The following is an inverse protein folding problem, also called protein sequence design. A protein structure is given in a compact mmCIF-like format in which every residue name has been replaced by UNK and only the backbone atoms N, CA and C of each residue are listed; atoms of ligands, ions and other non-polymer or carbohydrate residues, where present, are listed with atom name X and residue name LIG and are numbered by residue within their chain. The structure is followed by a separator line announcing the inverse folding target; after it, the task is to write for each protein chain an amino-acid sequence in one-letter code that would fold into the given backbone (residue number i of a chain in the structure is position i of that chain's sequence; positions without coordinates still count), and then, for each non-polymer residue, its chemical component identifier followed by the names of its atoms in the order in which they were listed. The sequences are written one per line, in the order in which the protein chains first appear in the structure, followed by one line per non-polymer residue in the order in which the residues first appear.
data_IF_518396972018
#
_entry.id   IF_518396972018
#
_cell.length_a   1.000
_cell.length_b   1.000
_cell.length_c   1.000
_cell.angle_alpha   90.00
_cell.angle_beta   90.00
_cell.angle_gamma   90.00
#
_symmetry.space_group_name_H-M   'P 1'
#
loop_
_entity.id
_entity.type
_entity.pdbx_description
1 polymer ?
#
# COMPACT_ATOMS: atom_id res chain seq x y z
N UNK A 1 -14.37 -22.19 4.25
CA UNK A 1 -14.63 -20.33 4.63
C UNK A 1 -12.82 -19.99 5.31
N UNK A 2 -12.69 -18.61 4.14
CA UNK A 2 -11.54 -18.13 4.19
C UNK A 2 -11.74 -16.94 5.85
N UNK A 3 -10.72 -17.28 6.04
CA UNK A 3 -10.30 -16.09 7.82
C UNK A 3 -11.18 -14.76 7.11
N UNK A 4 -11.86 -14.61 8.37
CA UNK A 4 -12.31 -13.43 8.09
C UNK A 4 -11.03 -11.41 8.02
N UNK A 5 -11.32 -10.48 7.82
CA UNK A 5 -10.43 -9.66 7.88
C UNK A 5 -11.06 -8.50 7.73
N UNK A 6 -10.08 -7.46 8.02
CA UNK A 6 -10.45 -5.40 8.15
C UNK A 6 -9.99 -4.79 6.88
N UNK A 7 -10.82 -3.74 6.83
CA UNK A 7 -10.06 -2.65 5.70
C UNK A 7 -8.78 -2.50 6.14
N UNK A 8 -7.59 -2.37 4.81
CA UNK A 8 -6.13 -2.56 4.89
C UNK A 8 -5.47 -3.34 4.99
N UNK A 9 -6.20 -4.60 5.17
CA UNK A 9 -5.43 -5.91 5.17
C UNK A 9 -5.35 -6.54 4.07
N UNK A 10 -4.06 -7.36 4.26
CA UNK A 10 -3.33 -7.93 3.18
C UNK A 10 -3.15 -9.36 3.52
N UNK A 11 -2.72 -10.08 2.12
CA UNK A 11 -2.07 -11.29 2.06
C UNK A 11 -1.25 -11.68 1.36
N UNK A 12 -0.07 -12.68 2.14
CA UNK A 12 1.19 -12.77 1.81
C UNK A 12 0.90 -13.71 0.45
N UNK A 13 1.81 -13.69 -1.07
CA UNK A 13 0.98 -14.76 -1.83
C UNK A 13 2.67 -15.63 -2.64
N UNK A 14 2.55 -16.61 -2.14
CA UNK A 14 3.86 -17.70 -2.20
C UNK A 14 3.67 -18.22 -3.83
N UNK A 15 4.34 -17.25 -4.60
CA UNK A 15 4.79 -17.40 -6.17
C UNK A 15 5.41 -19.30 -6.42
N UNK A 16 5.07 -19.45 -7.53
CA UNK A 16 5.92 -20.90 -8.29
C UNK A 16 7.17 -20.77 -8.02
N UNK A 17 7.85 -19.89 -8.22
CA UNK A 17 9.18 -19.42 -7.67
C UNK A 17 9.72 -19.82 -6.45
N UNK A 18 8.77 -19.52 -5.86
CA UNK A 18 9.12 -19.60 -3.79
C UNK A 18 8.97 -18.13 -3.54
N UNK A 19 9.17 -17.12 -4.62
CA UNK A 19 9.13 -15.53 -4.07
C UNK A 19 7.80 -15.53 -3.30
N UNK A 20 7.86 -14.52 -2.37
CA UNK A 20 6.56 -14.19 -1.81
C UNK A 20 6.36 -12.85 -1.72
N UNK A 21 4.90 -12.18 -2.08
CA UNK A 21 4.70 -10.93 -2.55
C UNK A 21 3.29 -10.73 -1.40
N UNK A 22 3.36 -9.29 -1.02
CA UNK A 22 2.29 -8.86 -0.40
C UNK A 22 1.05 -8.45 -1.39
N UNK A 23 -0.22 -8.43 -1.11
CA UNK A 23 -1.36 -7.76 -2.13
C UNK A 23 -2.01 -7.83 -0.67
N UNK A 24 -2.65 -6.33 -0.98
CA UNK A 24 -4.12 -5.68 -0.19
C UNK A 24 -5.44 -6.50 -0.88
N UNK A 25 -5.97 -6.65 0.18
CA UNK A 25 -7.47 -6.90 -0.38
C UNK A 25 -8.42 -5.90 -0.93
N UNK A 26 -8.76 -6.26 -1.56
CA UNK A 26 -9.37 -4.74 -2.21
C UNK A 26 -11.24 -5.36 -2.72
N UNK A 27 -11.86 -6.32 -2.08
CA UNK A 27 -12.96 -7.20 -2.31
C UNK A 27 -13.90 -5.97 -1.09
N UNK A 28 -15.26 -6.95 -0.63
CA UNK A 28 -15.91 -6.65 0.19
C UNK A 28 -15.62 -7.01 1.33
N UNK A 29 -14.99 -6.05 2.62
CA UNK A 29 -15.08 -7.33 3.96
C UNK A 29 -16.06 -7.66 4.63
N UNK A 30 -15.70 -8.93 5.48
CA UNK A 30 -16.67 -9.64 5.77
C UNK A 30 -17.30 -10.47 4.62
N UNK A 31 -17.10 -10.61 3.58
CA UNK A 31 -17.09 -11.55 2.45
C UNK A 31 -15.95 -12.86 2.56
N UNK A 32 -16.55 -13.79 3.39
CA UNK A 32 -16.02 -15.12 3.48
C UNK A 32 -15.66 -16.39 2.41
N UNK A 33 -16.18 -16.18 1.09
CA UNK A 33 -16.26 -17.07 0.24
C UNK A 33 -14.59 -17.14 -0.68
N UNK A 34 -14.46 -15.43 -1.05
CA UNK A 34 -13.55 -15.11 -1.93
C UNK A 34 -13.11 -14.04 -1.06
N UNK A 35 -11.66 -13.76 -1.89
CA UNK A 35 -11.05 -12.68 -1.40
C UNK A 35 -10.41 -11.55 -2.98
N UNK A 36 -10.77 -10.68 -2.61
CA UNK A 36 -10.10 -9.88 -4.07
C UNK A 36 -8.69 -9.18 -3.86
N UNK A 37 -7.73 -9.33 -4.72
CA UNK A 37 -6.80 -8.96 -5.17
C UNK A 37 -6.54 -7.78 -6.26
N UNK A 38 -5.66 -7.07 -6.57
CA UNK A 38 -5.59 -6.03 -7.90
C UNK A 38 -4.06 -5.84 -7.83
N UNK A 39 -3.17 -6.50 -8.92
CA UNK A 39 -2.12 -6.81 -9.19
C UNK A 39 -1.34 -5.81 -10.33
N UNK A 40 -1.01 -4.99 -10.02
CA UNK A 40 -0.03 -3.81 -11.12
C UNK A 40 1.07 -4.69 -11.83
N UNK A 41 1.14 -4.94 -13.13
CA UNK A 41 1.98 -5.68 -13.84
C UNK A 41 3.44 -4.32 -13.81
N UNK A 42 4.21 -4.74 -13.33
CA UNK A 42 5.44 -3.63 -13.23
C UNK A 42 6.83 -4.76 -13.91
N UNK A 43 7.08 -4.43 -15.28
CA UNK A 43 7.88 -4.14 -16.11
C UNK A 43 9.58 -4.44 -15.86
N UNK A 44 10.14 -3.49 -14.87
CA UNK A 44 11.35 -3.52 -14.00
C UNK A 44 11.20 -3.75 -12.72
N UNK A 45 10.61 -4.20 -12.29
CA UNK A 45 10.41 -4.74 -10.81
C UNK A 45 11.14 -5.77 -10.49
N UNK A 46 11.19 -6.78 -9.54
CA UNK A 46 11.73 -7.70 -8.59
C UNK A 46 11.33 -8.55 -9.31
N UNK A 47 10.31 -8.76 -10.65
CA UNK A 47 9.68 -10.26 -11.14
C UNK A 47 8.49 -10.83 -10.90
N UNK A 48 8.05 -10.19 -9.31
CA UNK A 48 6.50 -11.27 -8.84
C UNK A 48 5.70 -10.49 -9.49
N UNK A 49 5.76 -9.34 -9.81
CA UNK A 49 3.75 -8.92 -10.72
C UNK A 49 3.68 -9.49 -12.10
N UNK A 50 5.06 -9.75 -12.37
CA UNK A 50 4.93 -10.47 -13.76
C UNK A 50 4.79 -12.12 -13.74
N UNK A 51 5.11 -12.86 -12.86
CA UNK A 51 5.08 -14.36 -12.61
C UNK A 51 3.41 -14.15 -12.21
N UNK A 52 3.14 -13.37 -10.78
CA UNK A 52 1.31 -13.34 -10.93
C UNK A 52 0.41 -13.22 -12.45
N UNK A 53 0.73 -12.31 -13.36
CA UNK A 53 0.61 -12.56 -14.05
C UNK A 53 0.42 -13.33 -15.36
N UNK A 54 1.42 -14.10 -15.26
CA UNK A 54 1.65 -15.15 -16.23
C UNK A 54 1.91 -16.30 -16.20
N UNK A 55 1.73 -16.46 -14.64
CA UNK A 55 1.92 -18.03 -14.21
C UNK A 55 0.82 -18.86 -13.47
N UNK A 56 -0.60 -17.87 -13.46
CA UNK A 56 -1.95 -18.41 -12.86
C UNK A 56 -2.88 -17.73 -14.16
N UNK A 57 -3.23 -18.75 -14.08
CA UNK A 57 -5.12 -19.00 -14.96
C UNK A 57 -5.85 -19.36 -14.23
N UNK A 58 -7.69 -19.13 -14.64
CA UNK A 58 -8.68 -19.12 -13.82
C UNK A 58 -8.84 -20.77 -13.92
N UNK A 59 -8.55 -21.48 -12.32
CA UNK A 59 -8.66 -22.30 -11.84
C UNK A 59 -7.68 -22.86 -11.04
N UNK A 60 -6.15 -22.64 -11.16
CA UNK A 60 -5.18 -22.53 -10.79
C UNK A 60 -5.39 -22.22 -9.00
N UNK A 61 -4.51 -23.41 -8.12
CA UNK A 61 -4.58 -22.87 -6.99
C UNK A 61 -3.15 -21.92 -6.35
N UNK A 62 -3.86 -21.18 -5.87
CA UNK A 62 -2.77 -20.18 -5.28
C UNK A 62 -2.76 -20.33 -3.65
N UNK A 63 -1.68 -20.29 -3.34
CA UNK A 63 -0.83 -20.94 -1.94
C UNK A 63 -0.76 -19.26 -1.08
N UNK A 64 -1.44 -18.83 -0.46
CA UNK A 64 -1.46 -17.45 0.48
C UNK A 64 -1.29 -17.60 2.62
N UNK A 65 -0.91 -17.04 2.90
CA UNK A 65 -0.93 -16.58 4.18
C UNK A 65 -1.74 -15.66 4.76
N UNK A 66 -1.96 -15.16 5.84
CA UNK A 66 -2.90 -14.46 6.58
C UNK A 66 -4.22 -14.45 6.15
N UNK A 67 -5.24 -13.09 6.31
CA UNK A 67 -4.66 -12.16 5.78
C UNK A 67 -4.19 -11.30 7.68
N UNK A 68 -3.22 -10.52 7.07
CA UNK A 68 -2.89 -9.64 8.23
C UNK A 68 -3.24 -8.24 8.20
N UNK A 69 -3.02 -7.28 8.97
CA UNK A 69 -3.80 -5.80 8.45
C UNK A 69 -2.53 -4.62 9.64
N UNK A 70 -1.80 -4.42 8.83
CA UNK A 70 -0.91 -3.01 9.02
C UNK A 70 -1.27 -1.66 9.11
N UNK A 71 -2.30 -1.44 8.30
CA UNK A 71 -3.04 -0.22 7.73
C UNK A 71 -4.53 -0.32 8.00
N UNK A 72 -5.27 -0.43 9.45
CA UNK A 72 -6.24 -0.48 9.61
C UNK A 72 -6.79 1.07 9.88
N UNK A 73 -7.97 1.12 9.80
CA UNK A 73 -8.92 2.60 9.59
C UNK A 73 -9.61 2.47 10.99
N UNK A 74 -8.62 3.45 11.48
CA UNK A 74 -8.64 3.64 13.33
C UNK A 74 -10.30 4.17 13.84
N UNK A 75 -10.87 3.53 14.71
CA UNK A 75 -11.89 3.13 15.57
C UNK A 75 -12.28 4.60 16.19
N UNK A 76 -11.88 5.47 16.44
CA UNK A 76 -11.97 7.02 16.33
C UNK A 76 -12.13 8.02 15.83
N UNK A 77 -11.70 7.46 14.86
CA UNK A 77 -11.74 8.48 13.48
C UNK A 77 -12.82 8.85 13.35
N UNK A 78 -13.51 10.35 13.24
CA UNK A 78 -14.12 11.27 13.26
C UNK A 78 -14.46 12.10 11.58
N UNK A 79 -12.97 12.41 11.15
CA UNK A 79 -13.05 13.38 10.00
C UNK A 79 -11.54 12.76 9.01
N UNK A 80 -11.76 12.32 7.94
CA UNK A 80 -10.50 11.39 7.53
C UNK A 80 -10.75 12.36 5.81
N UNK A 81 -9.08 12.35 5.41
CA UNK A 81 -8.50 12.05 4.08
C UNK A 81 -8.09 11.17 3.40
N UNK A 82 -8.91 10.73 2.56
CA UNK A 82 -7.64 9.33 1.61
C UNK A 82 -7.51 10.17 0.62
N UNK A 83 -5.78 9.64 0.30
CA UNK A 83 -4.86 9.95 -0.62
C UNK A 83 -4.42 8.87 -1.52
N UNK A 84 -5.24 9.12 -2.46
CA UNK A 84 -5.05 7.42 -3.29
C UNK A 84 -4.50 7.99 -4.48
N UNK A 85 -3.32 7.14 -4.78
CA UNK A 85 -2.22 7.32 -5.91
C UNK A 85 -1.71 5.24 -6.82
N UNK A 86 -2.84 5.56 -7.84
CA UNK A 86 -3.03 4.59 -8.58
C UNK A 86 -3.64 3.12 -8.12
N UNK A 87 -2.11 2.36 -8.15
CA UNK A 87 -2.76 0.83 -7.44
C UNK A 87 -2.81 0.80 -5.62
N UNK A 88 -2.16 1.92 -5.59
CA UNK A 88 -2.75 2.69 -3.81
C UNK A 88 -3.89 2.43 -3.13
N UNK A 89 -4.92 2.38 -4.33
CA UNK A 89 -6.44 2.23 -4.02
C UNK A 89 -6.68 0.97 -3.40
N UNK A 90 -5.76 -0.20 -3.48
CA UNK A 90 -6.09 -1.75 -2.90
C UNK A 90 -6.62 -1.39 -1.81
N UNK A 91 -5.79 -0.98 -0.40
CA UNK A 91 -6.08 -1.29 1.00
C UNK A 91 -7.07 0.15 1.13
N UNK A 92 -7.44 0.87 0.50
CA UNK A 92 -7.96 2.19 0.54
C UNK A 92 -9.61 1.51 0.37
N UNK A 93 -9.89 1.53 -1.02
CA UNK A 93 -11.59 1.14 -1.69
C UNK A 93 -12.18 0.41 -0.11
N UNK A 94 -11.53 -0.56 0.35
CA UNK A 94 -12.40 -1.26 1.51
C UNK A 94 -12.99 -0.38 2.67
N UNK A 95 -11.48 0.58 2.80
CA UNK A 95 -11.90 1.92 3.78
C UNK A 95 -13.03 2.82 3.66
N UNK A 96 -13.09 3.27 2.38
CA UNK A 96 -14.04 4.10 1.90
C UNK A 96 -15.27 3.42 2.06
N UNK A 97 -15.53 2.00 1.89
CA UNK A 97 -16.69 1.95 2.55
C UNK A 97 -17.09 1.49 3.78
N UNK A 98 -15.85 0.72 4.64
CA UNK A 98 -16.22 1.21 5.68
C UNK A 98 -16.45 2.51 6.62
N UNK A 99 -15.64 3.51 5.99
CA UNK A 99 -15.96 5.50 6.15
C UNK A 99 -16.85 5.50 6.17
N UNK A 100 -18.29 4.75 5.02
CA UNK A 100 -19.42 5.36 4.44
C UNK A 100 -20.86 5.16 5.66
N UNK A 101 -20.25 3.44 6.09
CA UNK A 101 -20.68 2.83 7.01
C UNK A 101 -21.18 3.10 8.44
N UNK A 102 -19.69 3.73 8.71
CA UNK A 102 -19.39 4.25 10.32
C UNK A 102 -20.22 5.52 9.63
N UNK A 103 -20.26 6.33 9.03
CA UNK A 103 -20.85 7.34 9.40
C UNK A 103 -19.78 8.69 9.31
N UNK A 104 -18.70 8.66 9.10
CA UNK A 104 -17.12 9.06 8.95
C UNK A 104 -17.04 9.64 8.25
N UNK A 105 -17.24 11.20 8.51
CA UNK A 105 -17.15 12.67 7.83
C UNK A 105 -15.54 12.80 6.86
N UNK A 106 -15.50 11.69 5.73
CA UNK A 106 -15.05 11.65 4.83
C UNK A 106 -14.66 12.32 3.36
N UNK A 107 -13.61 12.90 3.09
CA UNK A 107 -13.19 12.89 1.59
C UNK A 107 -12.09 11.92 1.03
N UNK A 108 -12.16 12.11 -0.44
CA UNK A 108 -11.31 10.98 -1.06
C UNK A 108 -10.24 12.04 -2.57
N UNK A 109 -9.42 11.80 -2.50
CA UNK A 109 -8.48 12.40 -3.85
C UNK A 109 -7.78 11.23 -4.48
N UNK A 110 -8.14 10.68 -5.49
CA UNK A 110 -7.68 9.60 -6.32
C UNK A 110 -6.77 9.99 -7.37
N UNK A 111 -5.12 10.08 -7.13
CA UNK A 111 -4.52 10.56 -8.20
C UNK A 111 -4.27 9.67 -9.15
N UNK A 112 -3.67 9.76 -10.66
CA UNK A 112 -2.99 9.23 -11.39
C UNK A 112 -2.65 10.27 -12.56
N UNK A 113 -1.64 9.29 -13.44
CA UNK A 113 -1.10 9.65 -14.68
C UNK A 113 -2.36 10.07 -15.63
N UNK A 114 -3.13 9.15 -15.58
CA UNK A 114 -4.14 9.27 -16.51
C UNK A 114 -5.73 8.37 -15.72
N UNK A 115 -6.77 8.72 -16.01
CA UNK A 115 -7.89 7.70 -15.59
C UNK A 115 -7.77 6.15 -16.10
N UNK A 116 -6.93 6.03 -17.22
CA UNK A 116 -6.91 4.87 -17.74
C UNK A 116 -5.52 4.09 -16.70
N UNK A 117 -4.82 4.31 -16.10
CA UNK A 117 -3.84 3.99 -15.14
C UNK A 117 -4.00 3.80 -13.62
N UNK A 118 -5.39 4.34 -13.46
CA UNK A 118 -6.13 4.79 -12.17
C UNK A 118 -7.34 3.38 -11.93
N UNK A 119 -7.08 1.69 -11.47
CA UNK A 119 -7.43 0.70 -11.56
C UNK A 119 -9.03 1.37 -10.33
N UNK A 120 -9.73 0.40 -10.28
CA UNK A 120 -10.90 0.36 -9.80
C UNK A 120 -11.82 1.80 -10.17
N UNK A 121 -11.20 2.59 -10.51
CA UNK A 121 -12.01 4.13 -10.51
C UNK A 121 -13.84 4.49 -10.34
N UNK A 122 -14.50 3.34 -11.00
CA UNK A 122 -15.32 3.65 -11.28
C UNK A 122 -15.98 2.92 -9.86
N UNK A 123 -14.99 2.25 -9.32
CA UNK A 123 -15.83 1.33 -7.77
C UNK A 123 -15.96 2.64 -6.45
N UNK A 124 -14.53 3.10 -6.68
CA UNK A 124 -14.26 4.42 -5.37
C UNK A 124 -15.13 5.44 -5.90
N UNK A 125 -15.37 5.37 -7.23
CA UNK A 125 -16.68 7.07 -7.12
C UNK A 125 -17.92 6.53 -7.06
N UNK A 126 -18.13 5.35 -7.23
CA UNK A 126 -19.68 4.74 -6.61
C UNK A 126 -19.66 4.77 -5.53
N UNK A 127 -18.77 4.44 -4.23
CA UNK A 127 -19.45 4.60 -2.82
C UNK A 127 -19.58 6.05 -2.71
N UNK A 128 -19.55 7.08 -3.31
CA UNK A 128 -19.90 8.41 -3.10
C UNK A 128 -19.44 9.70 -3.88
N UNK A 129 -19.59 9.58 -5.18
CA UNK A 129 -19.37 10.36 -6.00
C UNK A 129 -19.17 12.28 -5.62
N UNK A 130 -19.53 12.53 -4.73
CA UNK A 130 -20.01 14.19 -4.11
C UNK A 130 -18.53 14.10 -3.29
N UNK A 131 -17.98 13.13 -3.04
CA UNK A 131 -17.00 12.73 -1.60
C UNK A 131 -15.37 12.41 -2.65
N UNK A 132 -15.47 12.11 -4.21
CA UNK A 132 -14.17 11.97 -4.44
C UNK A 132 -13.78 12.95 -5.52
N UNK A 133 -12.77 13.37 -5.19
CA UNK A 133 -12.01 14.22 -6.39
C UNK A 133 -11.43 13.75 -7.19
N UNK A 134 -11.45 12.95 -8.22
CA UNK A 134 -10.46 12.64 -9.66
C UNK A 134 -9.56 13.65 -9.94
N UNK A 135 -8.26 13.01 -9.83
CA UNK A 135 -6.86 14.01 -10.42
C UNK A 135 -5.91 13.24 -11.31
N UNK A 136 -6.16 13.52 -12.43
CA UNK A 136 -5.78 12.59 -13.92
C UNK A 136 -4.45 13.72 -14.76
N UNK A 137 -3.38 13.38 -14.10
CA UNK A 137 -2.25 14.54 -14.74
C UNK A 137 -1.99 14.78 -15.96
N UNK A 138 -2.90 14.38 -16.86
CA UNK A 138 -2.62 14.35 -18.07
C UNK A 138 -3.94 15.41 -18.19
N UNK A 139 -5.15 15.06 -17.67
CA UNK A 139 -5.85 16.58 -17.67
C UNK A 139 -5.86 17.50 -17.10
N UNK A 140 -5.02 17.51 -15.98
CA UNK A 140 -4.25 18.89 -15.22
C UNK A 140 -2.96 19.28 -16.35
N UNK A 141 -2.66 18.71 -16.98
CA UNK A 141 -1.23 18.85 -17.17
C UNK A 141 -0.17 18.84 -16.67
N UNK A 142 -0.58 18.74 -14.89
CA UNK A 142 0.65 18.66 -13.86
C UNK A 142 0.34 17.23 -12.45
N UNK A 143 1.36 17.12 -12.00
CA UNK A 143 1.21 16.08 -11.18
C UNK A 143 0.09 17.18 -9.79
N UNK A 144 -0.54 16.30 -9.04
CA UNK A 144 -1.17 16.56 -7.97
C UNK A 144 -0.17 17.13 -7.01
N UNK A 145 0.07 18.27 -6.81
CA UNK A 145 0.68 19.02 -5.52
C UNK A 145 -0.23 18.51 -4.22
N UNK A 146 0.62 18.80 -3.18
CA UNK A 146 0.21 18.40 -1.34
C UNK A 146 -1.09 19.11 -0.95
N UNK A 147 -0.94 20.74 -2.01
CA UNK A 147 -2.16 21.57 -1.64
C UNK A 147 -3.70 20.75 -2.14
N UNK A 148 -3.34 19.96 -3.61
CA UNK A 148 -4.65 19.27 -4.16
C UNK A 148 -5.18 18.23 -3.31
N UNK A 149 -3.95 17.38 -3.12
CA UNK A 149 -4.64 15.99 -2.20
C UNK A 149 -4.77 16.28 -0.69
N UNK A 150 -4.62 17.08 -0.18
CA UNK A 150 -5.04 18.05 0.98
C UNK A 150 -6.40 19.03 1.30
N UNK A 151 -6.38 19.14 0.31
CA UNK A 151 -7.27 20.02 0.01
C UNK A 151 -8.33 19.82 1.19
N UNK A 152 -9.10 21.04 2.03
CA UNK A 152 -9.72 20.69 2.97
C UNK A 152 -9.35 19.93 4.09
N UNK A 153 -8.12 19.52 4.36
CA UNK A 153 -7.91 18.94 5.53
C UNK A 153 -7.27 19.26 6.09
N UNK A 154 -7.89 19.55 7.65
CA UNK A 154 -7.32 20.63 8.68
C UNK A 154 -6.31 19.83 9.85
N UNK A 155 -6.00 20.55 11.10
CA UNK A 155 -4.97 19.84 11.29
C UNK A 155 -5.83 18.40 12.17
N UNK A 156 -7.24 18.26 12.47
CA UNK A 156 -7.40 17.42 13.16
C UNK A 156 -8.32 16.52 12.15
N UNK A 157 -8.00 16.54 11.11
CA UNK A 157 -8.44 15.22 9.76
C UNK A 157 -7.32 14.55 9.81
N UNK A 158 -7.35 13.04 10.07
CA UNK A 158 -6.47 11.86 10.02
C UNK A 158 -6.56 11.87 8.13
N UNK A 159 -5.24 11.86 7.84
CA UNK A 159 -4.79 11.51 6.81
C UNK A 159 -4.38 9.97 6.21
N UNK A 160 -5.19 9.46 5.21
CA UNK A 160 -4.52 7.75 4.97
C UNK A 160 -4.09 8.12 3.15
N UNK A 161 -2.79 7.37 3.40
CA UNK A 161 -2.41 7.59 2.22
C UNK A 161 -1.89 6.65 1.43
N UNK A 162 -2.03 6.04 0.70
CA UNK A 162 -1.21 5.00 -0.50
C UNK A 162 -1.30 5.43 -1.87
N UNK A 163 0.28 5.23 -2.31
CA UNK A 163 0.28 5.91 -3.53
C UNK A 163 1.86 5.24 -3.71
N UNK A 164 2.22 6.12 -4.76
CA UNK A 164 4.05 6.14 -5.17
C UNK A 164 4.83 7.29 -4.49
N UNK A 165 5.97 6.72 -3.96
CA UNK A 165 6.89 6.98 -2.63
C UNK A 165 7.06 8.72 -3.14
N UNK A 166 7.12 9.63 -4.07
CA UNK A 166 6.67 10.92 -3.96
C UNK A 166 5.58 11.31 -3.69
N UNK A 167 4.14 11.15 -4.25
CA UNK A 167 3.37 11.63 -3.26
C UNK A 167 3.28 11.24 -2.22
N UNK A 168 3.68 10.12 -0.86
CA UNK A 168 3.62 10.12 -0.14
C UNK A 168 4.31 10.85 0.89
N UNK A 169 5.61 11.30 0.04
CA UNK A 169 6.62 12.04 0.79
C UNK A 169 6.15 13.77 0.49
N UNK A 170 5.22 13.86 -0.39
CA UNK A 170 4.95 15.17 -0.41
C UNK A 170 3.97 15.85 0.34
N UNK A 171 3.20 14.12 0.85
CA UNK A 171 2.02 14.52 1.80
C UNK A 171 2.72 14.48 3.45
N UNK A 172 3.91 13.82 3.52
CA UNK A 172 4.07 13.63 4.43
C UNK A 172 4.61 14.96 4.93
N UNK A 173 5.68 15.45 4.24
CA UNK A 173 6.22 16.87 4.25
C UNK A 173 5.25 18.23 5.02
N UNK A 174 4.28 18.06 3.92
CA UNK A 174 2.94 19.27 4.15
C UNK A 174 2.36 18.71 5.52
N UNK A 175 2.04 17.47 6.31
CA UNK A 175 1.41 17.13 7.17
C UNK A 175 2.69 17.55 8.83
N UNK A 176 3.75 17.50 8.63
CA UNK A 176 4.95 17.95 9.46
C UNK A 176 4.55 19.30 9.90
N UNK A 177 3.87 20.16 9.15
CA UNK A 177 3.32 21.62 9.82
C UNK A 177 2.63 21.73 10.96
N UNK A 178 1.97 20.16 11.04
CA UNK A 178 0.73 20.25 11.99
C UNK A 178 1.58 19.19 13.03
N UNK A 179 1.90 19.49 14.08
CA UNK A 179 2.59 18.90 15.04
C UNK A 179 1.83 17.58 15.82
N UNK A 180 0.46 17.40 15.38
CA UNK A 180 -0.13 16.12 15.94
C UNK A 180 -0.88 15.69 15.04
N UNK A 181 -0.88 16.22 13.96
CA UNK A 181 -1.79 15.55 12.18
C UNK A 181 -2.19 14.11 12.09
N UNK A 182 -2.62 12.90 12.90
CA UNK A 182 -2.62 11.81 12.06
C UNK A 182 -2.17 11.73 10.74
N UNK A 183 -1.36 10.82 10.67
CA UNK A 183 -0.84 10.51 9.34
C UNK A 183 -0.79 8.91 9.31
N UNK A 184 -1.59 7.98 8.46
CA UNK A 184 -1.15 6.64 8.06
C UNK A 184 -1.05 6.31 6.65
N UNK A 185 -0.30 5.55 6.62
CA UNK A 185 0.33 5.34 5.24
C UNK A 185 0.45 4.16 5.12
N UNK A 186 0.61 3.52 3.68
CA UNK A 186 0.88 2.63 3.32
C UNK A 186 1.76 2.41 2.02
N UNK A 187 3.28 1.56 2.13
CA UNK A 187 4.17 1.55 1.52
C UNK A 187 4.19 0.35 0.36
N UNK A 188 3.88 0.07 -1.01
CA UNK A 188 4.36 -1.10 -1.51
C UNK A 188 5.79 -1.39 -2.11
N UNK A 189 6.35 -0.58 -1.79
CA UNK A 189 8.06 -0.73 -2.47
C UNK A 189 8.99 -0.30 -0.81
N UNK A 190 10.24 -1.19 -0.57
CA UNK A 190 10.82 -0.66 0.49
C UNK A 190 10.93 0.82 0.27
N UNK A 191 11.45 1.69 1.46
CA UNK A 191 11.67 3.20 1.63
C UNK A 191 13.65 2.91 1.15
N UNK A 192 13.89 4.02 -0.04
CA UNK A 192 15.36 4.21 0.38
C UNK A 192 16.19 4.18 1.03
N UNK A 193 17.12 3.34 1.46
CA UNK A 193 17.88 3.74 2.32
C UNK A 193 18.99 5.03 2.53
N UNK A 194 18.56 6.20 2.71
CA UNK A 194 18.96 7.68 3.01
C UNK A 194 20.48 7.46 3.75
N UNK A 195 21.63 8.02 3.24
CA UNK A 195 22.43 8.17 4.29
C UNK A 195 23.17 7.03 5.03
N UNK A 196 23.27 5.75 4.72
CA UNK A 196 23.26 5.05 5.08
C UNK A 196 24.76 5.05 5.40
N UNK A 197 24.96 4.15 6.58
CA UNK A 197 26.50 3.70 6.19
C UNK A 197 26.30 2.19 6.50
N UNK A 198 27.81 1.66 5.80
CA UNK A 198 28.30 0.02 5.89
C UNK A 198 28.63 -0.18 7.30
N UNK A 199 28.05 -1.60 7.24
CA UNK A 199 28.02 -2.13 8.98
C UNK A 199 28.03 -3.86 8.83
N UNK A 200 28.73 -4.05 9.95
CA UNK A 200 28.51 -5.40 9.82
C UNK A 200 26.96 -6.30 10.66
N UNK A 201 27.06 -7.19 10.54
CA UNK A 201 25.40 -7.59 10.93
C UNK A 201 26.23 -9.10 11.22
N UNK A 202 25.60 -9.57 12.68
CA UNK A 202 26.03 -10.81 13.24
C UNK A 202 24.71 -11.54 13.39
N UNK A 203 24.77 -12.83 12.62
CA UNK A 203 23.21 -13.42 12.98
C UNK A 203 23.43 -14.31 14.06
N UNK A 204 22.81 -14.52 14.81
CA UNK A 204 23.30 -14.86 16.46
C UNK A 204 23.03 -16.61 16.20
N UNK A 205 22.26 -17.26 15.87
CA UNK A 205 22.03 -18.50 15.60
C UNK A 205 23.47 -19.16 14.95
N UNK A 206 23.50 -18.94 13.81
CA UNK A 206 24.45 -19.30 12.61
C UNK A 206 25.77 -18.98 12.96
N UNK A 207 25.84 -17.43 14.19
CA UNK A 207 27.34 -16.95 13.98
C UNK A 207 28.15 -16.38 12.41
N UNK A 208 27.33 -15.99 11.43
CA UNK A 208 27.93 -15.18 10.18
C UNK A 208 27.65 -14.17 10.69
N UNK A 209 28.22 -13.79 9.63
CA UNK A 209 28.72 -12.04 9.98
C UNK A 209 28.31 -11.62 8.64
N UNK A 210 27.67 -10.91 7.97
CA UNK A 210 27.44 -10.20 6.54
C UNK A 210 27.96 -8.91 7.38
N UNK A 211 28.18 -8.43 5.62
CA UNK A 211 28.68 -6.99 5.68
C UNK A 211 27.64 -6.69 4.77
N UNK A 212 27.02 -5.39 5.10
CA UNK A 212 25.32 -4.73 4.45
C UNK A 212 26.38 -3.56 3.88
N UNK A 213 25.97 -3.02 2.80
CA UNK A 213 26.65 -1.94 2.34
C UNK A 213 26.03 -0.86 2.75
N UNK A 214 26.28 0.18 2.27
CA UNK A 214 25.72 1.58 2.79
C UNK A 214 24.10 1.97 2.14
N UNK A 215 23.92 1.49 0.75
CA UNK A 215 22.72 1.73 0.20
C UNK A 215 21.54 0.67 -0.02
N UNK A 216 21.90 -0.66 1.15
CA UNK A 216 21.07 -1.61 1.47
C UNK A 216 20.81 -1.84 2.88
N UNK A 217 19.73 -2.85 2.84
CA UNK A 217 18.93 -2.71 4.53
C UNK A 217 19.55 -4.44 5.06
N UNK A 218 19.82 -4.43 6.26
CA UNK A 218 20.14 -5.49 6.94
C UNK A 218 19.19 -6.76 5.93
N UNK A 219 17.88 -6.83 6.11
CA UNK A 219 16.98 -7.58 5.23
C UNK A 219 17.46 -7.94 4.10
N UNK A 220 18.08 -7.19 3.22
CA UNK A 220 18.61 -7.19 2.18
C UNK A 220 19.92 -7.92 1.74
N UNK A 221 20.41 -7.57 2.84
CA UNK A 221 21.91 -8.90 2.98
C UNK A 221 21.89 -10.14 3.56
N UNK A 222 20.73 -10.24 4.49
CA UNK A 222 20.26 -11.65 4.91
C UNK A 222 19.65 -12.38 4.15
N UNK A 223 18.68 -11.29 2.64
CA UNK A 223 17.79 -12.24 1.59
C UNK A 223 19.09 -12.96 0.58
N UNK A 224 19.84 -12.05 0.15
CA UNK A 224 21.28 -11.89 -0.41
C UNK A 224 22.40 -13.51 -0.22
N UNK A 225 22.24 -13.42 1.09
CA UNK A 225 22.55 -14.85 2.11
C UNK A 225 21.84 -15.77 2.14
N UNK A 226 20.69 -15.58 2.31
CA UNK A 226 19.81 -16.97 2.66
C UNK A 226 18.56 -16.35 2.05
N UNK A 227 18.08 -16.66 0.95
CA UNK A 227 16.53 -16.52 0.08
C UNK A 227 15.87 -16.66 0.28
N UNK A 228 15.76 -18.00 1.76
CA UNK A 228 14.75 -18.67 2.51
C UNK A 228 14.61 -17.40 3.71
N UNK A 229 15.11 -16.29 4.23
CA UNK A 229 15.16 -15.66 5.38
C UNK A 229 13.60 -14.88 4.91
N UNK A 230 12.37 -15.30 5.90
CA UNK A 230 11.35 -15.09 6.33
C UNK A 230 10.98 -13.93 6.65
N UNK A 231 10.69 -12.79 5.85
CA UNK A 231 10.18 -11.36 5.90
C UNK A 231 8.65 -10.81 6.13
N UNK A 232 8.28 -9.99 6.52
CA UNK A 232 7.03 -9.90 6.24
C UNK A 232 6.84 -8.35 5.21
N UNK A 233 6.97 -7.12 5.44
CA UNK A 233 5.98 -5.80 4.44
C UNK A 233 7.67 -5.73 3.63
N UNK A 234 9.18 -5.75 4.18
CA UNK A 234 9.82 -4.91 3.79
C UNK A 234 9.93 -3.24 3.93
N UNK A 235 9.38 -2.43 4.87
CA UNK A 235 9.08 -1.51 4.91
C UNK A 235 10.35 -1.36 6.33
N UNK A 236 10.82 -1.75 6.61
CA UNK A 236 11.61 -1.54 8.36
C UNK A 236 11.17 -2.27 9.92
#
# INVERSE_FOLDING_TARGET
MLPSWTPGGHIDVQLPSGRRRQYSLCGPPGRRIDYRIAVRRIADGGGGSIEMHDAFDVGDSLVFEGPRNAFYLGAGERDVRFVIGGIGVTPILPMLHAAQQRAINWRAVYAGSSREYMPLLDEVVSVAPDRVTVWADDEHGRFATADDLLVDAGPATAVYVCGPTPMLESVRIARDEYANAPLHYERFSPPPVVDGVPFELELARSRRVLTVPANRSALDAMLDDDPTTAYSCRQG
#
